data_IF_124150336322
#
_entry.id   IF_124150336322
#
_cell.length_a   1.000
_cell.length_b   1.000
_cell.length_c   1.000
_cell.angle_alpha   90.00
_cell.angle_beta   90.00
_cell.angle_gamma   90.00
#
_symmetry.space_group_name_H-M   'P 1'
#
loop_
_entity.id
_entity.type
_entity.pdbx_description
1 polymer ?
#
# COMPACT_ATOMS: atom_id res chain seq x y z
N UNK A 1 -48.41 -0.89 4.59
CA UNK A 1 -47.78 -2.10 3.46
C UNK A 1 -46.91 -2.67 4.36
N UNK A 2 -46.44 -3.92 4.40
CA UNK A 2 -45.54 -4.44 4.80
C UNK A 2 -44.28 -4.38 4.44
N UNK A 3 -43.54 -3.67 2.75
CA UNK A 3 -42.42 -3.04 2.19
C UNK A 3 -42.04 -1.67 3.10
N UNK A 4 -42.93 -0.50 3.47
CA UNK A 4 -42.85 0.29 4.24
C UNK A 4 -42.03 0.07 5.61
N UNK A 5 -42.19 -1.03 6.40
CA UNK A 5 -41.70 -1.82 7.63
C UNK A 5 -40.35 -2.53 7.06
N UNK A 6 -40.17 -2.63 6.42
CA UNK A 6 -39.59 -3.38 5.68
C UNK A 6 -37.76 -2.55 5.34
N UNK A 7 -38.27 -1.77 4.57
CA UNK A 7 -37.72 -0.31 4.25
C UNK A 7 -36.93 0.57 5.57
N UNK A 8 -38.15 0.52 6.25
CA UNK A 8 -37.66 1.48 7.88
C UNK A 8 -36.95 0.67 8.69
N UNK A 9 -37.39 -0.75 8.87
CA UNK A 9 -36.03 -1.60 9.59
C UNK A 9 -34.86 -1.84 9.14
N UNK A 10 -34.88 -2.04 7.67
CA UNK A 10 -33.51 -1.94 6.76
C UNK A 10 -32.60 -0.27 6.90
N UNK A 11 -33.44 0.50 7.03
CA UNK A 11 -32.91 1.90 7.11
C UNK A 11 -32.09 2.37 8.39
N UNK A 12 -33.43 2.09 9.87
CA UNK A 12 -32.97 1.82 11.36
C UNK A 12 -31.76 0.81 11.45
N UNK A 13 -31.72 -0.08 11.07
CA UNK A 13 -30.10 -1.43 11.33
C UNK A 13 -29.54 -0.61 10.18
N UNK A 14 -29.45 0.05 9.01
CA UNK A 14 -28.52 0.87 8.22
C UNK A 14 -28.08 1.96 9.11
N UNK A 15 -28.90 2.88 9.72
CA UNK A 15 -28.27 4.37 11.20
C UNK A 15 -27.80 3.31 12.20
N UNK A 16 -27.94 2.16 12.44
CA UNK A 16 -27.78 1.77 13.77
C UNK A 16 -25.79 1.38 13.83
N UNK A 17 -25.34 0.73 12.17
CA UNK A 17 -24.72 0.21 11.43
C UNK A 17 -23.65 1.86 11.62
N UNK A 18 -23.92 2.79 10.80
CA UNK A 18 -22.99 3.86 10.48
C UNK A 18 -22.65 4.21 11.57
N UNK A 19 -23.01 4.12 12.76
CA UNK A 19 -22.50 4.94 14.10
C UNK A 19 -21.53 4.10 14.77
N UNK A 20 -21.70 2.60 14.58
CA UNK A 20 -20.62 2.00 15.32
C UNK A 20 -19.59 1.49 14.34
N UNK A 21 -18.61 1.94 14.19
CA UNK A 21 -17.80 1.47 13.07
C UNK A 21 -16.82 0.21 13.61
N UNK A 22 -16.98 -0.25 14.60
CA UNK A 22 -16.84 -1.95 14.77
C UNK A 22 -17.74 -3.01 13.75
N UNK A 23 -18.97 -2.42 14.47
CA UNK A 23 -19.92 -3.31 13.65
C UNK A 23 -20.15 -3.06 12.18
N UNK A 24 -19.90 -2.15 11.45
CA UNK A 24 -19.81 -2.22 10.01
C UNK A 24 -18.54 -3.14 9.53
N UNK A 25 -17.45 -2.64 10.16
CA UNK A 25 -16.20 -3.32 9.89
C UNK A 25 -16.54 -5.15 9.94
N UNK A 26 -17.04 -5.67 10.47
CA UNK A 26 -17.29 -7.23 11.00
C UNK A 26 -18.28 -7.24 10.16
N UNK A 27 -19.30 -6.76 9.73
CA UNK A 27 -20.79 -6.72 8.67
C UNK A 27 -19.85 -6.45 7.26
N UNK A 28 -18.96 -6.07 7.16
CA UNK A 28 -18.08 -5.92 6.11
C UNK A 28 -16.99 -7.17 5.68
N UNK A 29 -16.82 -7.76 6.82
CA UNK A 29 -16.21 -9.26 6.56
C UNK A 29 -16.58 -10.19 6.82
N UNK A 30 -17.70 -10.22 7.22
CA UNK A 30 -18.73 -11.06 6.95
C UNK A 30 -18.95 -11.36 5.63
N UNK A 31 -19.46 -10.15 4.75
CA UNK A 31 -20.09 -9.98 3.16
C UNK A 31 -18.48 -10.44 2.34
N UNK A 32 -17.33 -9.96 2.83
CA UNK A 32 -16.32 -10.77 2.34
C UNK A 32 -16.05 -12.31 2.22
N UNK A 33 -16.08 -13.02 2.86
CA UNK A 33 -16.01 -13.90 3.15
C UNK A 33 -17.28 -15.11 1.97
N UNK A 34 -18.38 -14.48 1.70
CA UNK A 34 -19.51 -14.58 1.08
C UNK A 34 -19.51 -13.99 -0.10
N UNK A 35 -18.06 -13.21 -0.88
CA UNK A 35 -17.92 -12.71 -1.59
C UNK A 35 -17.88 -13.76 -3.21
N UNK A 36 -18.44 -13.57 -4.26
CA UNK A 36 -18.14 -14.94 -5.12
C UNK A 36 -16.73 -14.57 -5.81
N UNK A 37 -16.15 -15.54 -6.43
CA UNK A 37 -14.80 -15.33 -6.61
C UNK A 37 -13.56 -15.60 -5.70
N UNK A 38 -13.92 -14.46 -4.17
CA UNK A 38 -12.94 -14.64 -3.12
C UNK A 38 -12.76 -15.67 -2.49
N UNK A 39 -11.92 -16.64 -2.80
CA UNK A 39 -11.41 -17.68 -1.14
C UNK A 39 -11.10 -17.01 -0.41
N UNK A 40 -11.66 -16.97 0.81
CA UNK A 40 -11.12 -16.16 2.09
C UNK A 40 -11.91 -16.79 3.38
N UNK A 41 -11.48 -17.02 4.38
CA UNK A 41 -11.76 -17.57 5.87
C UNK A 41 -10.70 -17.11 6.81
N UNK A 42 -11.39 -16.86 7.54
CA UNK A 42 -10.41 -16.75 8.64
C UNK A 42 -10.19 -17.82 9.99
N UNK A 43 -9.35 -18.70 10.56
CA UNK A 43 -8.95 -19.19 11.62
C UNK A 43 -10.03 -18.73 12.55
N UNK A 44 -10.15 -19.68 13.44
CA UNK A 44 -11.66 -18.71 14.78
C UNK A 44 -10.67 -18.07 15.85
N UNK A 45 -9.23 -18.47 16.07
CA UNK A 45 -8.65 -17.67 16.61
C UNK A 45 -8.27 -16.22 16.40
N UNK A 46 -8.41 -16.09 15.06
CA UNK A 46 -8.05 -14.84 14.73
C UNK A 46 -9.46 -14.09 14.43
N UNK A 47 -10.85 -14.44 14.00
CA UNK A 47 -11.79 -13.83 14.13
C UNK A 47 -12.26 -13.36 15.64
N UNK A 48 -11.69 -14.22 17.08
CA UNK A 48 -12.27 -13.88 18.21
C UNK A 48 -11.72 -13.12 18.42
N UNK A 49 -10.17 -12.93 17.73
CA UNK A 49 -9.15 -12.07 18.22
C UNK A 49 -9.53 -10.35 17.73
N UNK A 50 -9.84 -10.65 16.45
CA UNK A 50 -11.11 -9.35 16.00
C UNK A 50 -12.02 -8.68 16.11
N UNK A 51 -13.22 -9.69 17.21
CA UNK A 51 -14.09 -9.72 17.62
C UNK A 51 -14.27 -9.28 19.00
N UNK A 52 -12.74 -9.27 20.13
CA UNK A 52 -12.59 -8.52 21.08
C UNK A 52 -12.06 -7.25 20.99
N UNK A 53 -11.69 -7.13 19.74
CA UNK A 53 -11.03 -5.12 20.04
C UNK A 53 -12.01 -4.36 20.48
N UNK A 54 -11.79 -3.10 20.96
CA UNK A 54 -12.64 -1.97 21.55
C UNK A 54 -13.14 -2.00 20.18
N UNK A 55 -14.02 -0.77 20.29
CA UNK A 55 -14.66 -0.42 18.82
C UNK A 55 -14.03 0.68 18.58
N UNK A 56 -13.54 1.46 19.60
CA UNK A 56 -12.02 2.50 18.98
C UNK A 56 -11.13 2.42 18.25
N UNK A 57 -10.83 0.62 18.19
CA UNK A 57 -9.55 0.30 17.55
C UNK A 57 -10.27 0.52 15.90
N UNK A 58 -11.47 0.66 15.45
CA UNK A 58 -12.26 0.69 14.16
C UNK A 58 -12.26 2.00 13.80
N UNK A 59 -11.95 3.25 14.34
CA UNK A 59 -12.73 4.27 14.11
C UNK A 59 -11.29 5.18 13.46
N UNK A 60 -10.84 5.04 12.12
CA UNK A 60 -9.67 5.36 11.41
C UNK A 60 -9.85 7.15 11.44
N UNK A 61 -8.68 8.24 12.10
CA UNK A 61 -8.67 9.74 11.98
C UNK A 61 -8.47 9.95 10.86
N UNK A 62 -9.37 10.76 10.38
CA UNK A 62 -8.57 11.52 9.32
C UNK A 62 -8.53 13.05 9.45
N UNK A 63 -7.61 13.97 9.47
CA UNK A 63 -7.13 14.96 10.06
C UNK A 63 -7.19 15.65 8.65
N UNK A 64 -7.68 17.18 8.76
CA UNK A 64 -7.93 17.95 7.76
C UNK A 64 -6.83 18.65 7.34
N UNK A 65 -6.47 18.29 5.82
CA UNK A 65 -5.68 18.56 4.98
C UNK A 65 -5.15 20.68 5.42
N UNK A 66 -4.20 20.72 5.99
CA UNK A 66 -3.85 22.01 6.60
C UNK A 66 -2.65 22.58 5.14
N UNK A 67 -3.43 23.22 4.25
CA UNK A 67 -3.16 23.90 2.82
C UNK A 67 -2.57 25.65 3.19
N UNK A 68 -1.51 25.94 2.40
CA UNK A 68 -0.96 26.98 2.42
C UNK A 68 -1.59 27.71 1.27
N UNK A 69 -1.41 27.00 0.20
CA UNK A 69 -2.08 27.74 -1.35
C UNK A 69 -4.12 27.30 -0.96
N UNK A 70 -4.42 28.69 -0.84
CA UNK A 70 -6.13 28.79 -0.35
C UNK A 70 -6.58 29.59 -1.46
N UNK A 71 -5.92 30.78 -2.24
CA UNK A 71 -5.89 31.44 -3.14
C UNK A 71 -5.73 31.18 -4.65
N UNK A 72 -6.71 31.62 -5.21
CA UNK A 72 -6.83 31.97 -6.48
C UNK A 72 -5.37 32.12 -7.84
N UNK A 73 -5.27 33.50 -6.96
CA UNK A 73 -4.20 33.64 -7.30
C UNK A 73 -2.11 32.92 -7.24
N UNK A 74 -2.62 31.72 -6.28
CA UNK A 74 -1.72 31.49 -6.02
C UNK A 74 -1.39 29.79 -6.73
N UNK A 75 -2.76 29.82 -7.94
CA UNK A 75 -2.33 28.53 -8.43
C UNK A 75 -1.79 29.14 -9.91
N UNK A 76 -1.15 28.15 -10.72
CA UNK A 76 -0.59 28.42 -12.21
C UNK A 76 -1.99 28.46 -12.96
N UNK A 77 -1.31 30.07 -14.03
CA UNK A 77 -2.75 29.88 -14.90
C UNK A 77 -3.50 28.76 -15.90
N UNK A 78 -2.69 27.94 -16.14
CA UNK A 78 -2.71 26.64 -17.20
C UNK A 78 -3.86 26.03 -15.99
N UNK A 79 -3.69 26.05 -14.65
CA UNK A 79 -4.54 25.20 -13.58
C UNK A 79 -5.61 25.98 -13.91
N UNK A 80 -5.30 27.04 -13.67
CA UNK A 80 -7.07 27.83 -13.59
C UNK A 80 -8.20 27.94 -14.93
N UNK A 81 -6.93 28.11 -15.89
CA UNK A 81 -7.88 27.90 -17.17
C UNK A 81 -8.31 26.38 -17.62
N UNK A 82 -7.48 25.47 -17.30
CA UNK A 82 -8.40 23.72 -17.19
C UNK A 82 -9.03 23.27 -16.39
N UNK A 83 -9.62 23.92 -15.28
CA UNK A 83 -10.53 24.14 -13.75
C UNK A 83 -11.57 24.67 -14.72
N UNK A 84 -11.69 25.51 -15.23
CA UNK A 84 -12.92 26.73 -15.60
C UNK A 84 -12.78 26.08 -16.87
N UNK A 85 -12.44 25.43 -17.81
CA UNK A 85 -12.67 24.53 -18.93
C UNK A 85 -13.10 22.68 -18.89
N UNK A 86 -12.88 22.30 -17.62
CA UNK A 86 -12.67 21.29 -17.31
C UNK A 86 -11.90 20.03 -18.37
N UNK A 87 -10.78 20.93 -18.32
CA UNK A 87 -9.67 20.00 -19.21
C UNK A 87 -8.47 19.48 -18.71
N UNK A 88 -8.85 18.90 -17.21
CA UNK A 88 -8.06 18.47 -16.04
C UNK A 88 -7.66 17.28 -16.51
N UNK A 89 -6.35 17.33 -17.04
CA UNK A 89 -5.75 15.55 -17.26
C UNK A 89 -4.49 15.79 -16.02
N UNK A 90 -4.36 14.10 -16.25
CA UNK A 90 -3.40 13.88 -15.37
C UNK A 90 -2.19 14.09 -15.02
N UNK A 91 -1.20 14.74 -16.42
CA UNK A 91 -0.08 14.91 -15.98
C UNK A 91 -0.10 16.51 -15.65
N UNK A 92 -1.13 17.43 -15.95
CA UNK A 92 -1.03 18.63 -15.57
C UNK A 92 -1.15 18.63 -14.11
N UNK A 93 -1.97 17.85 -13.43
CA UNK A 93 -2.24 16.97 -11.73
C UNK A 93 -1.16 16.95 -11.07
N UNK A 94 -0.45 16.26 -11.67
CA UNK A 94 0.70 15.27 -11.06
C UNK A 94 1.40 16.50 -11.01
N UNK A 95 1.99 17.62 -11.89
CA UNK A 95 2.94 18.45 -12.29
C UNK A 95 2.67 19.44 -11.49
N UNK A 96 1.46 20.18 -10.75
CA UNK A 96 0.61 20.67 -10.13
C UNK A 96 1.43 20.71 -8.29
N UNK A 97 0.77 18.80 -8.33
CA UNK A 97 0.87 18.56 -6.88
C UNK A 97 2.30 18.29 -7.16
N UNK A 98 3.11 17.73 -7.70
CA UNK A 98 4.77 17.74 -7.18
C UNK A 98 5.23 19.40 -7.18
N UNK A 99 5.07 20.59 -7.94
CA UNK A 99 5.11 21.97 -7.65
C UNK A 99 4.87 22.32 -5.94
N UNK A 100 3.47 21.64 -5.65
CA UNK A 100 2.72 21.89 -4.81
C UNK A 100 4.25 21.37 -3.10
N UNK A 101 4.06 20.35 -3.55
CA UNK A 101 5.02 19.38 -2.67
C UNK A 101 6.15 20.19 -2.56
N UNK A 102 7.01 20.63 -3.42
CA UNK A 102 8.58 21.16 -2.99
C UNK A 102 8.41 22.63 -2.46
N UNK A 103 7.38 23.43 -3.10
CA UNK A 103 7.19 24.40 -2.72
C UNK A 103 6.57 25.07 -1.38
N UNK A 104 5.66 24.34 -0.92
CA UNK A 104 4.63 24.74 0.12
C UNK A 104 4.40 22.94 1.38
N UNK A 105 3.51 22.44 0.83
CA UNK A 105 3.49 21.15 1.77
C UNK A 105 2.78 19.69 1.18
N UNK A 106 3.33 18.53 1.70
CA UNK A 106 2.70 17.28 1.20
C UNK A 106 1.03 17.58 1.37
N UNK A 107 0.33 18.37 2.37
CA UNK A 107 -0.83 19.23 2.02
C UNK A 107 -1.83 19.60 0.98
N UNK A 108 -0.65 20.77 0.77
CA UNK A 108 -0.78 21.35 -0.43
C UNK A 108 -0.88 20.38 -2.05
N UNK A 109 -0.03 19.56 -2.14
CA UNK A 109 0.06 18.46 -2.99
C UNK A 109 -0.83 17.51 -3.35
N UNK A 110 -1.21 17.08 -1.84
CA UNK A 110 -2.37 16.04 -1.56
C UNK A 110 -3.66 16.47 -2.07
N UNK A 111 -4.19 18.41 -1.56
CA UNK A 111 -5.27 18.31 -2.25
C UNK A 111 -4.65 19.10 -3.79
N UNK A 112 -4.52 18.91 -4.42
CA UNK A 112 -4.15 19.04 -6.03
C UNK A 112 -4.02 17.83 -6.62
N UNK A 113 -3.30 16.73 -5.74
CA UNK A 113 -3.53 15.45 -6.57
C UNK A 113 -5.18 14.71 -6.17
N UNK A 114 -5.99 14.87 -5.54
CA UNK A 114 -7.35 14.64 -5.02
C UNK A 114 -7.98 14.89 -5.95
N UNK A 115 -7.90 16.20 -6.89
CA UNK A 115 -8.63 16.56 -7.93
C UNK A 115 -9.13 15.95 -8.68
N UNK A 116 -7.83 14.80 -9.17
CA UNK A 116 -8.03 13.49 -10.19
C UNK A 116 -8.94 12.40 -9.65
N UNK A 117 -9.26 12.31 -8.63
CA UNK A 117 -10.32 11.21 -7.50
C UNK A 117 -11.64 12.27 -7.38
N UNK A 118 -11.64 13.00 -7.61
CA UNK A 118 -12.89 13.78 -6.83
C UNK A 118 -13.57 14.30 -8.78
N UNK A 119 -12.48 14.29 -9.99
CA UNK A 119 -13.55 14.36 -11.33
C UNK A 119 -13.66 12.75 -11.96
N UNK A 120 -12.91 11.60 -10.70
CA UNK A 120 -13.44 10.45 -11.41
C UNK A 120 -13.35 9.71 -10.17
N UNK A 121 -14.14 9.73 -9.18
CA UNK A 121 -14.11 9.00 -8.22
C UNK A 121 -14.93 7.24 -8.45
N UNK A 122 -15.31 6.91 -9.32
CA UNK A 122 -15.02 5.06 -9.43
C UNK A 122 -13.44 4.58 -9.94
N UNK A 123 -13.08 5.57 -10.53
CA UNK A 123 -11.43 5.04 -11.09
C UNK A 123 -10.59 4.51 -9.59
N UNK A 124 -10.68 3.53 -9.54
CA UNK A 124 -10.21 2.45 -8.40
C UNK A 124 -8.38 3.01 -8.84
N UNK A 125 -7.97 2.84 -10.25
CA UNK A 125 -6.68 3.34 -10.36
C UNK A 125 -6.00 4.33 -10.24
N UNK A 126 -6.93 5.64 -10.56
CA UNK A 126 -6.44 6.73 -9.60
C UNK A 126 -6.59 6.96 -7.74
N UNK A 127 -7.35 6.44 -7.59
CA UNK A 127 -7.79 6.35 -6.18
C UNK A 127 -6.39 5.74 -5.56
N UNK A 128 -6.08 4.14 -5.85
CA UNK A 128 -4.77 4.04 -5.58
C UNK A 128 -3.60 4.73 -5.40
N UNK A 129 -3.47 5.13 -6.48
CA UNK A 129 -2.34 6.34 -7.06
C UNK A 129 -2.07 7.56 -5.96
N UNK A 130 -3.40 8.01 -5.99
CA UNK A 130 -3.43 9.09 -4.95
C UNK A 130 -3.18 8.53 -3.37
N UNK A 131 -3.65 7.21 -3.39
CA UNK A 131 -3.75 6.78 -2.20
C UNK A 131 -2.12 6.48 -1.66
N UNK A 132 -1.23 5.77 -2.58
CA UNK A 132 0.48 5.85 -2.37
C UNK A 132 0.67 6.85 -2.49
N UNK A 133 0.66 8.05 -3.29
CA UNK A 133 1.35 9.06 -3.31
C UNK A 133 1.10 9.98 -1.58
N UNK A 134 -0.06 9.63 -1.44
CA UNK A 134 -0.39 10.41 0.41
C UNK A 134 0.44 9.16 1.26
N UNK A 135 0.64 8.27 1.22
CA UNK A 135 1.53 7.49 1.98
C UNK A 135 2.81 7.41 1.89
N UNK A 136 3.68 8.38 0.97
CA UNK A 136 4.62 8.50 0.62
C UNK A 136 5.10 9.61 1.69
N UNK A 137 3.98 10.53 0.96
CA UNK A 137 3.78 12.32 1.88
C UNK A 137 3.60 12.10 3.45
N UNK A 138 3.84 11.23 3.96
CA UNK A 138 3.27 10.78 5.46
C UNK A 138 1.81 11.31 5.83
N UNK A 139 0.62 11.17 4.96
CA UNK A 139 -0.47 11.10 5.03
C UNK A 139 -1.65 9.89 4.87
N UNK A 140 -0.82 9.11 5.76
CA UNK A 140 -1.53 7.40 5.76
C UNK A 140 -2.61 7.76 6.26
N UNK A 141 -3.79 8.46 7.01
CA UNK A 141 -4.66 8.87 7.68
C UNK A 141 -5.91 8.89 6.01
N UNK A 142 -5.30 9.87 5.16
CA UNK A 142 -5.72 10.16 3.78
C UNK A 142 -5.98 8.75 3.17
N UNK A 143 -4.85 8.32 3.15
CA UNK A 143 -3.99 7.27 2.17
C UNK A 143 -4.94 5.97 2.76
N UNK A 144 -5.47 5.61 3.55
CA UNK A 144 -6.51 4.42 4.06
C UNK A 144 -7.73 5.20 4.04
N UNK A 145 -8.33 6.10 3.64
CA UNK A 145 -9.63 6.46 3.50
C UNK A 145 -9.53 5.87 1.78
N UNK A 146 -8.51 6.13 0.82
CA UNK A 146 -8.54 5.99 -0.82
C UNK A 146 -8.57 4.35 -0.74
N UNK A 147 -7.61 3.50 -0.18
CA UNK A 147 -7.62 2.59 0.02
C UNK A 147 -8.78 1.59 0.17
N UNK A 148 -9.38 2.08 1.60
CA UNK A 148 -10.50 1.83 1.83
C UNK A 148 -11.81 1.18 0.98
N UNK A 149 -11.92 2.61 -0.08
CA UNK A 149 -13.23 2.35 -0.82
C UNK A 149 -12.42 1.79 -2.14
N UNK A 150 -10.83 1.58 -2.44
CA UNK A 150 -10.72 0.78 -3.37
C UNK A 150 -10.98 -1.03 -3.33
N UNK A 151 -10.43 -1.19 -2.13
CA UNK A 151 -11.47 -2.60 -1.51
C UNK A 151 -12.73 -2.90 -1.54
N UNK A 152 -13.83 -1.55 -1.44
CA UNK A 152 -15.26 -2.01 -1.48
C UNK A 152 -15.39 -2.06 -2.90
N UNK A 153 -14.90 -1.50 -3.58
CA UNK A 153 -15.10 -1.40 -5.21
C UNK A 153 -14.44 -2.94 -6.29
N UNK A 154 -12.74 -3.40 -6.06
CA UNK A 154 -12.27 -4.14 -6.33
C UNK A 154 -11.58 -4.71 -4.55
N UNK A 155 -12.15 -5.71 -4.29
CA UNK A 155 -11.89 -6.73 -3.62
C UNK A 155 -11.13 -8.14 -3.25
N UNK A 156 -10.68 -8.67 -4.87
CA UNK A 156 -9.49 -9.15 -5.60
C UNK A 156 -8.37 -8.91 -6.00
N UNK A 157 -7.28 -7.31 -5.04
CA UNK A 157 -6.55 -6.72 -5.38
C UNK A 157 -5.75 -6.60 -3.99
N UNK A 158 -4.91 -7.76 -3.53
CA UNK A 158 -4.28 -7.60 -2.61
C UNK A 158 -3.16 -6.71 -2.22
N UNK A 159 -2.66 -5.68 -3.04
CA UNK A 159 -1.96 -4.55 -2.77
C UNK A 159 -2.59 -3.70 -2.34
N UNK A 160 -3.58 -3.76 -2.08
CA UNK A 160 -4.81 -2.73 -1.25
C UNK A 160 -4.67 -2.80 0.35
N UNK A 161 -4.89 -4.55 0.44
CA UNK A 161 -5.28 -4.51 1.65
C UNK A 161 -3.74 -4.49 2.53
N UNK A 162 -2.41 -4.97 1.88
CA UNK A 162 -1.52 -4.48 2.48
C UNK A 162 -1.11 -3.41 2.42
N UNK A 163 -1.39 -2.49 1.49
CA UNK A 163 -1.14 -0.71 1.91
C UNK A 163 -2.17 -0.39 2.99
N UNK A 164 -3.15 -0.86 3.01
CA UNK A 164 -4.04 -0.56 4.50
C UNK A 164 -3.29 -1.44 5.70
N UNK A 165 -2.75 -1.87 6.11
CA UNK A 165 -2.36 -2.29 7.04
C UNK A 165 -0.84 -1.80 7.48
N UNK A 166 -0.32 -1.31 6.45
CA UNK A 166 1.24 -0.53 6.55
C UNK A 166 0.50 1.00 7.43
N UNK A 167 -0.61 1.48 6.45
CA UNK A 167 -1.12 2.89 6.53
C UNK A 167 -1.66 2.77 8.55
N UNK A 168 -2.45 2.01 8.82
CA UNK A 168 -2.96 1.47 10.12
C UNK A 168 -1.40 1.35 11.09
N UNK A 169 -0.46 1.05 10.58
CA UNK A 169 0.83 0.77 11.42
C UNK A 169 1.04 2.45 11.70
N UNK A 170 1.43 3.13 10.84
CA UNK A 170 2.40 4.00 10.93
C UNK A 170 0.85 5.09 11.34
N UNK A 171 -0.22 4.77 11.40
CA UNK A 171 -0.98 5.18 12.17
C UNK A 171 -0.96 5.14 14.13
N UNK A 172 -0.34 4.23 14.41
CA UNK A 172 -0.56 3.25 15.53
C UNK A 172 -1.70 2.60 15.89
N UNK A 173 -2.61 2.62 15.05
CA UNK A 173 -3.48 1.54 15.12
C UNK A 173 -3.55 0.05 14.85
N UNK A 174 -3.27 -0.39 16.14
CA UNK A 174 -2.19 -1.70 15.46
C UNK A 174 -3.35 -2.93 15.52
N UNK A 175 -4.57 -2.63 16.16
CA UNK A 175 -5.49 -3.82 16.16
C UNK A 175 -6.27 -3.80 15.33
N UNK A 176 -6.65 -2.78 14.44
CA UNK A 176 -7.07 -2.88 12.93
C UNK A 176 -5.74 -3.06 12.33
N UNK A 177 -4.71 -2.94 12.07
CA UNK A 177 -3.51 -3.10 11.45
C UNK A 177 -3.57 -4.89 11.00
N UNK A 178 -3.77 -4.71 12.34
CA UNK A 178 -3.53 -6.80 12.84
C UNK A 178 -4.58 -7.15 12.05
N UNK A 179 -5.91 -6.91 12.15
CA UNK A 179 -7.12 -7.43 11.34
C UNK A 179 -6.71 -7.25 9.90
N UNK A 180 -6.31 -5.86 9.08
CA UNK A 180 -6.02 -6.00 7.95
C UNK A 180 -4.84 -6.96 7.27
N UNK A 181 -3.87 -7.09 8.38
CA UNK A 181 -2.96 -8.34 7.77
C UNK A 181 -3.38 -9.19 8.00
N UNK A 182 -4.08 -9.66 8.85
CA UNK A 182 -5.02 -10.87 8.78
C UNK A 182 -6.07 -11.51 7.64
N UNK A 183 -6.55 -10.11 7.18
CA UNK A 183 -7.06 -10.75 5.88
C UNK A 183 -6.50 -10.87 4.87
N UNK A 184 -5.30 -9.59 4.49
CA UNK A 184 -4.44 -10.00 3.45
C UNK A 184 -3.88 -11.53 3.86
N UNK A 185 -3.10 -12.18 4.68
CA UNK A 185 -2.40 -13.38 4.90
C UNK A 185 -3.68 -15.11 4.78
N UNK A 186 -5.05 -14.41 5.17
CA UNK A 186 -6.03 -15.73 4.80
C UNK A 186 -6.76 -15.56 3.67
N UNK A 187 -6.68 -14.42 2.95
CA UNK A 187 -7.34 -15.08 1.36
C UNK A 187 -6.25 -15.49 0.68
N UNK A 188 -6.62 -16.11 -0.21
CA UNK A 188 -6.46 -16.56 -1.45
C UNK A 188 -5.94 -16.00 -2.30
N UNK A 189 -5.17 -15.65 -2.86
CA UNK A 189 -4.74 -14.25 -3.98
C UNK A 189 -5.01 -15.61 -5.28
N UNK A 190 -5.10 -14.71 -6.52
CA UNK A 190 -4.38 -15.25 -7.67
C UNK A 190 -3.28 -15.04 -7.98
N UNK A 191 -2.91 -16.30 -8.61
CA UNK A 191 -1.60 -16.35 -8.73
C UNK A 191 -0.75 -15.28 -9.68
N UNK A 192 -1.72 -14.86 -10.01
CA UNK A 192 -0.71 -13.74 -10.79
C UNK A 192 -0.05 -12.38 -10.05
N UNK A 193 -0.30 -12.61 -8.85
CA UNK A 193 0.17 -11.77 -7.31
C UNK A 193 1.28 -11.60 -7.08
N UNK A 194 2.20 -13.30 -7.56
CA UNK A 194 3.01 -13.67 -6.94
C UNK A 194 2.77 -14.63 -5.82
N UNK A 195 4.63 -13.52 -5.18
CA UNK A 195 4.87 -14.08 -3.51
C UNK A 195 4.36 -12.76 -2.82
N UNK A 196 2.63 -12.52 -2.72
CA UNK A 196 2.13 -11.62 -2.21
C UNK A 196 2.40 -11.88 -0.65
N UNK A 197 2.27 -13.22 -0.24
CA UNK A 197 1.78 -13.29 1.22
C UNK A 197 3.00 -12.88 1.78
N UNK A 198 4.21 -13.83 1.18
CA UNK A 198 5.54 -13.36 1.74
C UNK A 198 6.04 -11.68 2.15
N UNK A 199 5.75 -11.01 0.98
CA UNK A 199 6.04 -9.49 1.61
C UNK A 199 4.79 -8.97 2.40
N UNK A 200 3.47 -9.35 2.11
CA UNK A 200 2.96 -9.01 3.23
C UNK A 200 3.09 -9.73 4.72
N UNK A 201 3.75 -10.81 4.87
CA UNK A 201 4.05 -11.42 5.87
C UNK A 201 5.25 -10.75 6.14
N UNK A 202 6.33 -10.16 5.43
CA UNK A 202 7.29 -9.72 6.11
C UNK A 202 6.53 -8.19 6.76
N UNK A 203 6.04 -7.25 6.53
CA UNK A 203 5.42 -5.85 6.51
C UNK A 203 4.80 -6.34 8.28
N UNK A 204 4.00 -7.54 8.06
CA UNK A 204 2.65 -8.10 9.22
C UNK A 204 4.22 -8.50 10.40
N UNK A 205 4.98 -8.89 10.25
CA UNK A 205 6.27 -9.63 11.21
C UNK A 205 6.17 -8.18 11.96
N UNK A 206 6.82 -7.30 10.88
CA UNK A 206 7.41 -5.83 11.41
C UNK A 206 6.33 -5.56 12.45
N UNK A 207 5.16 -5.37 12.67
CA UNK A 207 3.95 -4.93 13.22
C UNK A 207 4.11 -5.41 14.11
N UNK A 208 4.28 -6.78 14.27
CA UNK A 208 4.78 -7.97 15.31
C UNK A 208 5.43 -7.75 16.01
N UNK A 209 6.97 -7.27 15.74
CA UNK A 209 7.80 -7.07 16.73
C UNK A 209 8.08 -6.24 17.41
N UNK A 210 7.43 -4.98 16.89
CA UNK A 210 6.83 -3.47 17.41
C UNK A 210 5.96 -3.78 18.47
N UNK A 211 5.22 -4.66 18.68
CA UNK A 211 4.13 -4.94 19.52
C UNK A 211 4.76 -5.66 20.92
N UNK A 212 5.84 -6.82 20.62
CA UNK A 212 6.63 -7.64 21.29
C UNK A 212 7.68 -6.71 21.70
N UNK A 213 8.17 -5.79 21.12
CA UNK A 213 9.26 -5.14 21.64
C UNK A 213 8.59 -3.75 22.86
N UNK A 214 7.25 -3.27 22.60
CA UNK A 214 7.01 -2.21 23.38
C UNK A 214 6.76 -0.99 22.82
N UNK A 215 6.88 -1.07 21.58
CA UNK A 215 7.01 0.10 20.25
C UNK A 215 5.23 0.08 20.27
N UNK A 216 4.36 -0.31 19.83
CA UNK A 216 3.26 -0.54 19.89
C UNK A 216 1.99 -0.79 21.02
N UNK A 217 0.74 -0.71 20.99
CA UNK A 217 0.19 -1.31 22.01
C UNK A 217 -1.38 -2.19 21.28
N UNK A 218 -1.38 -2.97 21.74
CA UNK A 218 -3.05 -3.72 21.04
C UNK A 218 -3.31 -4.43 22.43
N UNK A 219 -5.04 -4.23 22.27
CA UNK A 219 -6.21 -5.08 23.14
C UNK A 219 -5.91 -6.57 23.04
N UNK A 220 -4.92 -7.40 21.68
CA UNK A 220 -4.82 -8.60 21.38
C UNK A 220 -3.46 -9.23 21.80
N UNK A 221 -2.95 -8.86 22.87
CA UNK A 221 -1.24 -9.31 22.98
C UNK A 221 -0.94 -11.06 22.89
N UNK A 222 -1.93 -11.36 23.43
CA UNK A 222 -1.50 -13.14 23.20
C UNK A 222 -1.56 -13.96 22.24
N UNK A 223 -2.79 -12.79 21.24
CA UNK A 223 -2.71 -13.41 19.80
C UNK A 223 -1.63 -13.03 18.95
N UNK A 224 -0.96 -11.69 19.21
CA UNK A 224 0.04 -11.43 18.77
C UNK A 224 1.48 -12.20 18.80
N UNK A 225 1.83 -12.51 19.90
CA UNK A 225 2.49 -13.40 20.30
C UNK A 225 2.24 -14.74 19.53
N UNK A 226 1.30 -15.69 20.00
CA UNK A 226 1.32 -16.76 19.12
C UNK A 226 1.57 -16.54 17.80
N UNK A 227 1.04 -15.61 16.66
CA UNK A 227 1.06 -15.05 15.46
C UNK A 227 2.41 -14.77 15.40
N UNK A 228 3.00 -14.27 15.74
CA UNK A 228 4.58 -13.54 15.22
C UNK A 228 5.58 -15.01 14.90
N UNK A 229 5.40 -16.24 16.00
CA UNK A 229 5.42 -17.39 15.90
C UNK A 229 5.32 -18.29 14.25
N UNK A 230 4.21 -18.21 13.92
CA UNK A 230 3.45 -18.25 12.87
C UNK A 230 3.64 -18.04 11.54
N UNK A 231 3.83 -16.37 11.36
CA UNK A 231 4.24 -15.62 10.62
C UNK A 231 5.22 -15.35 10.33
N UNK A 232 6.49 -15.65 11.19
CA UNK A 232 7.76 -15.22 11.22
C UNK A 232 8.39 -16.46 10.27
N UNK A 233 7.78 -17.78 10.26
CA UNK A 233 8.21 -18.62 9.77
C UNK A 233 7.99 -18.54 7.93
N UNK A 234 6.70 -17.36 7.75
CA UNK A 234 6.46 -17.40 6.32
C UNK A 234 7.06 -16.32 5.77
N UNK A 235 7.95 -15.46 6.80
CA UNK A 235 8.44 -14.12 6.29
C UNK A 235 9.90 -14.52 5.80
N UNK A 236 10.45 -13.07 5.21
CA UNK A 236 12.42 -13.43 4.75
C UNK A 236 13.02 -13.75 6.60
N UNK A 237 13.61 -13.84 6.37
CA UNK A 237 14.87 -14.49 7.87
C UNK A 237 14.61 -13.51 8.66
N UNK A 238 15.14 -14.29 9.88
CA UNK A 238 15.31 -13.06 11.15
C UNK A 238 15.86 -11.71 10.97
N UNK A 239 17.18 -11.75 10.23
CA UNK A 239 17.87 -10.56 9.88
C UNK A 239 18.29 -10.34 8.58
N UNK A 240 18.29 -9.44 7.77
CA UNK A 240 18.76 -9.04 6.39
C UNK A 240 19.27 -7.53 6.16
N UNK A 241 20.90 -7.34 5.85
CA UNK A 241 20.89 -6.11 5.83
C UNK A 241 20.40 -5.16 4.88
N UNK A 242 20.05 -5.91 3.82
CA UNK A 242 19.56 -5.07 2.66
C UNK A 242 18.03 -5.78 2.07
N UNK A 243 16.83 -5.01 1.84
CA UNK A 243 15.58 -5.91 1.24
C UNK A 243 15.29 -4.39 0.68
N UNK A 244 14.91 -4.82 -0.76
CA UNK A 244 14.16 -3.76 -1.46
C UNK A 244 13.05 -4.53 -2.05
N UNK A 245 11.82 -4.31 -2.11
CA UNK A 245 10.37 -4.44 -2.23
C UNK A 245 9.69 -3.48 -3.68
N UNK A 246 9.57 -3.91 -4.42
CA UNK A 246 8.52 -2.83 -5.39
C UNK A 246 7.36 -3.54 -5.61
N UNK A 247 6.26 -2.06 -6.12
CA UNK A 247 4.75 -2.27 -6.49
C UNK A 247 4.35 -2.02 -7.51
N UNK A 248 3.35 -1.48 -8.11
CA UNK A 248 3.00 -0.57 -8.66
C UNK A 248 1.99 -0.38 -8.87
N UNK A 249 0.66 0.98 -9.49
CA UNK A 249 -0.16 0.70 -9.61
C UNK A 249 -1.30 0.42 -10.66
N UNK A 250 -0.58 -0.09 -11.96
CA UNK A 250 -0.97 -0.30 -13.43
C UNK A 250 -1.35 -2.03 -13.61
N UNK A 251 -2.55 -2.84 -13.73
CA UNK A 251 -2.58 -3.94 -13.82
C UNK A 251 -1.83 -4.27 -15.30
N UNK A 252 -1.41 -5.56 -15.34
CA UNK A 252 -0.77 -5.98 -16.60
C UNK A 252 0.33 -5.40 -17.09
N UNK A 253 1.32 -5.05 -16.17
CA UNK A 253 2.09 -4.32 -16.49
C UNK A 253 3.27 -5.00 -16.08
N UNK A 254 4.67 -4.80 -16.62
CA UNK A 254 5.51 -5.80 -16.71
C UNK A 254 7.08 -4.66 -16.23
N UNK A 255 6.89 -4.70 -14.99
CA UNK A 255 8.09 -4.00 -14.32
C UNK A 255 9.13 -4.86 -13.80
N UNK A 256 10.38 -4.83 -14.23
CA UNK A 256 11.02 -5.75 -13.49
C UNK A 256 12.38 -4.65 -12.49
N UNK A 257 12.46 -5.59 -11.45
CA UNK A 257 13.20 -4.98 -10.25
C UNK A 257 15.16 -5.17 -10.77
N UNK A 258 15.75 -4.32 -10.58
CA UNK A 258 17.04 -4.22 -10.77
C UNK A 258 17.96 -4.14 -9.28
N UNK A 259 18.57 -4.51 -9.27
CA UNK A 259 19.57 -3.94 -8.08
C UNK A 259 20.96 -4.50 -8.29
N UNK A 260 21.99 -3.41 -8.68
CA UNK A 260 23.43 -3.69 -9.14
C UNK A 260 24.35 -3.41 -7.75
N UNK A 261 25.05 -4.50 -7.45
CA UNK A 261 26.11 -4.75 -6.26
C UNK A 261 26.91 -3.84 -6.30
N UNK A 262 27.82 -3.66 -5.04
CA UNK A 262 28.81 -3.33 -5.17
C UNK A 262 30.26 -3.95 -5.80
N UNK A 263 29.98 -5.15 -6.50
CA UNK A 263 30.62 -6.32 -7.02
C UNK A 263 30.61 -5.63 -8.48
N UNK A 264 29.83 -4.61 -9.09
CA UNK A 264 29.31 -4.85 -10.52
C UNK A 264 28.40 -5.71 -11.08
N UNK A 265 27.48 -6.91 -10.07
CA UNK A 265 26.98 -7.53 -10.48
C UNK A 265 25.52 -7.14 -10.49
N UNK A 266 24.68 -7.39 -11.03
CA UNK A 266 23.27 -7.67 -11.38
C UNK A 266 22.10 -8.12 -10.95
N UNK A 267 21.24 -8.29 -9.86
CA UNK A 267 20.31 -8.99 -9.72
C UNK A 267 19.35 -8.58 -10.53
N UNK A 268 18.29 -9.42 -10.86
CA UNK A 268 17.09 -8.97 -11.69
C UNK A 268 16.21 -10.38 -12.17
N UNK A 269 15.20 -10.78 -12.30
CA UNK A 269 14.46 -11.79 -12.83
C UNK A 269 15.60 -12.84 -13.66
N UNK A 270 15.98 -12.31 -14.71
CA UNK A 270 16.79 -13.34 -15.77
C UNK A 270 18.30 -13.92 -14.55
N UNK A 271 18.88 -12.81 -13.72
CA UNK A 271 19.95 -13.63 -12.77
C UNK A 271 19.39 -13.43 -11.16
N UNK A 272 18.32 -13.90 -11.23
CA UNK A 272 18.09 -13.87 -9.73
C UNK A 272 18.82 -14.18 -8.33
N UNK A 273 20.15 -14.71 -8.61
CA UNK A 273 20.89 -15.19 -7.40
C UNK A 273 22.29 -14.23 -7.80
N UNK A 274 23.08 -13.87 -6.94
CA UNK A 274 24.27 -13.18 -6.98
C UNK A 274 25.51 -13.38 -6.47
N UNK A 275 26.70 -13.23 -6.47
CA UNK A 275 27.70 -14.31 -6.24
C UNK A 275 28.00 -13.80 -3.75
N UNK A 276 27.62 -12.51 -4.33
CA UNK A 276 27.19 -11.98 -2.43
C UNK A 276 26.35 -12.44 -2.15
N UNK A 277 25.20 -13.38 -2.39
CA UNK A 277 23.91 -14.29 -1.86
C UNK A 277 22.81 -13.11 -2.41
N UNK A 278 22.71 -12.22 -2.86
CA UNK A 278 21.64 -11.34 -3.30
C UNK A 278 20.98 -12.34 -4.00
N UNK A 279 19.39 -12.23 -3.70
CA UNK A 279 18.26 -13.41 -4.24
C UNK A 279 16.55 -12.16 -4.69
N UNK A 280 16.57 -12.13 -5.89
CA UNK A 280 14.86 -11.75 -6.01
C UNK A 280 13.94 -13.11 -5.81
N UNK A 281 12.70 -12.43 -5.52
CA UNK A 281 11.71 -13.18 -5.48
C UNK A 281 11.55 -13.29 -6.56
N UNK A 282 10.55 -14.68 -6.41
CA UNK A 282 9.95 -15.21 -7.97
C UNK A 282 9.36 -13.62 -9.11
N UNK A 283 9.87 -13.90 -10.75
CA UNK A 283 9.44 -12.81 -11.18
C UNK A 283 7.69 -12.86 -11.15
N UNK A 284 7.07 -11.84 -11.72
CA UNK A 284 5.58 -11.04 -11.70
C UNK A 284 5.37 -11.05 -12.89
N UNK A 285 5.46 -11.04 -14.30
CA UNK A 285 5.16 -10.34 -15.41
C UNK A 285 3.34 -9.97 -15.84
N UNK A 286 2.80 -10.15 -14.52
CA UNK A 286 1.21 -9.88 -14.73
C UNK A 286 0.66 -9.63 -13.84
N UNK A 287 0.11 -8.93 -13.42
CA UNK A 287 -0.50 -7.83 -12.35
C UNK A 287 -0.08 -6.66 -11.76
N UNK A 288 0.11 -6.75 -10.21
CA UNK A 288 0.74 -5.08 -9.65
C UNK A 288 1.86 -5.05 -8.97
N UNK A 289 2.87 -6.40 -9.14
CA UNK A 289 3.83 -7.02 -7.98
C UNK A 289 3.06 -7.30 -6.97
N UNK A 290 4.45 -7.77 -6.15
CA UNK A 290 5.02 -7.13 -5.87
C UNK A 290 6.32 -8.26 -6.19
N UNK A 291 7.61 -7.69 -6.33
CA UNK A 291 8.90 -7.93 -6.73
C UNK A 291 9.36 -7.17 -5.27
N UNK A 292 10.44 -8.92 -4.82
CA UNK A 292 11.43 -8.14 -3.30
C UNK A 292 12.65 -8.72 -3.89
N UNK A 293 13.86 -8.14 -3.56
CA UNK A 293 15.17 -8.27 -3.23
C UNK A 293 16.00 -8.64 -1.94
N UNK A 294 16.29 -9.81 -1.15
CA UNK A 294 16.77 -9.74 -0.83
C UNK A 294 18.57 -9.80 -0.72
N UNK A 295 19.56 -9.75 0.93
CA UNK A 295 20.76 -9.64 0.52
C UNK A 295 20.85 -9.69 2.23
N UNK A 296 21.47 -10.77 2.93
CA UNK A 296 21.51 -11.09 4.29
C UNK A 296 22.65 -10.31 4.84
N UNK A 297 23.98 -10.46 3.93
CA UNK A 297 25.13 -10.09 4.32
C UNK A 297 25.54 -9.23 3.44
N UNK A 298 25.23 -8.09 3.04
CA UNK A 298 25.52 -6.96 2.51
C UNK A 298 27.25 -6.59 2.65
N UNK A 299 27.94 -6.59 1.17
CA UNK A 299 29.03 -5.59 1.32
C UNK A 299 29.40 -4.46 1.02
N UNK A 300 30.04 -3.15 2.12
CA UNK A 300 30.19 -2.15 1.98
C UNK A 300 30.01 -1.87 0.22
N UNK A 301 29.22 -0.43 0.05
CA UNK A 301 29.56 0.02 -1.17
C UNK A 301 28.17 0.48 -1.84
N UNK A 302 28.35 0.70 -2.61
CA UNK A 302 26.99 1.34 -3.46
C UNK A 302 26.47 0.47 -4.20
N UNK A 303 24.87 -0.36 -3.74
CA UNK A 303 23.51 -0.79 -4.42
C UNK A 303 22.85 0.32 -5.12
N UNK A 304 23.00 0.21 -6.63
CA UNK A 304 21.97 1.04 -7.34
C UNK A 304 21.02 0.16 -7.97
N UNK A 305 19.88 0.87 -7.48
CA UNK A 305 18.28 0.31 -7.30
C UNK A 305 17.59 0.81 -8.66
N UNK A 306 16.96 0.10 -9.59
CA UNK A 306 16.00 0.62 -10.87
C UNK A 306 15.32 -0.12 -11.29
N UNK A 307 14.33 0.31 -11.63
CA UNK A 307 13.76 -0.61 -12.28
C UNK A 307 13.39 -0.33 -13.75
N UNK A 308 12.33 -1.56 -14.61
CA UNK A 308 12.37 -1.46 -16.36
C UNK A 308 11.20 -1.49 -16.30
N UNK A 309 10.78 -0.81 -17.10
CA UNK A 309 8.91 -1.14 -17.84
C UNK A 309 9.47 -1.50 -18.91
N UNK A 310 8.60 -2.73 -19.26
CA UNK A 310 9.05 -3.61 -20.61
C UNK A 310 7.44 -3.46 -21.15
N UNK A 311 6.44 -2.76 -20.66
CA UNK A 311 5.47 -2.93 -21.50
C UNK A 311 3.77 -2.43 -20.64
N UNK A 312 2.93 -1.86 -21.10
CA UNK A 312 1.54 -2.05 -20.34
C UNK A 312 0.51 -1.85 -21.05
N UNK A 313 -0.66 -2.75 -20.82
CA UNK A 313 -1.41 -2.42 -22.37
C UNK A 313 -2.04 -1.17 -22.33
N UNK A 314 -1.72 -0.60 -23.34
CA UNK A 314 -1.66 0.98 -23.83
C UNK A 314 -3.48 1.88 -23.42
N UNK A 315 -4.17 0.54 -23.63
CA UNK A 315 -5.67 1.28 -23.85
C UNK A 315 -6.51 1.50 -22.67
N UNK A 316 -6.22 1.54 -21.26
CA UNK A 316 -6.96 1.92 -20.03
C UNK A 316 -6.36 2.12 -19.44
N UNK A 317 -4.97 3.33 -19.33
CA UNK A 317 -4.29 3.64 -18.28
C UNK A 317 -4.81 5.69 -17.69
N UNK A 318 -6.02 5.52 -17.33
CA UNK A 318 -6.48 6.81 -16.56
C UNK A 318 -5.23 7.71 -15.79
N UNK A 319 -4.34 6.75 -15.17
CA UNK A 319 -2.76 7.17 -14.40
C UNK A 319 -1.88 6.76 -15.13
N UNK A 320 -0.82 7.78 -15.14
CA UNK A 320 1.12 6.94 -15.33
C UNK A 320 0.92 5.59 -14.71
N UNK A 321 1.90 4.99 -14.78
CA UNK A 321 2.64 3.58 -14.31
C UNK A 321 3.53 4.32 -13.39
N UNK A 322 3.50 3.99 -12.01
CA UNK A 322 4.51 4.27 -10.58
C UNK A 322 5.37 2.97 -10.21
N UNK A 323 6.38 3.27 -9.80
CA UNK A 323 6.59 1.93 -8.88
C UNK A 323 6.95 2.70 -7.61
N UNK A 324 6.24 1.96 -6.70
CA UNK A 324 5.95 2.10 -5.20
C UNK A 324 7.25 1.52 -4.90
N UNK A 325 8.58 2.31 -3.75
CA UNK A 325 9.55 0.87 -3.48
C UNK A 325 9.77 1.36 -2.01
N UNK A 326 10.06 0.45 -1.22
CA UNK A 326 10.13 0.39 0.10
C UNK A 326 11.48 -0.28 0.25
N UNK A 327 12.36 0.22 0.83
CA UNK A 327 13.59 0.10 1.16
C UNK A 327 14.02 -0.05 2.31
N UNK A 328 14.52 -1.40 2.47
CA UNK A 328 14.78 -1.68 4.27
C UNK A 328 16.64 -1.79 3.77
N UNK A 329 17.37 -0.92 5.29
CA UNK A 329 18.18 -1.69 5.41
C UNK A 329 18.42 -2.31 6.96
N UNK A 330 19.27 -3.10 6.93
CA UNK A 330 19.34 -3.82 8.83
C UNK A 330 17.69 -4.65 9.07
N UNK A 331 17.01 -5.20 8.28
CA UNK A 331 15.57 -5.39 8.54
C UNK A 331 15.82 -6.47 10.10
N UNK A 332 15.06 -6.18 10.59
CA UNK A 332 15.22 -6.84 11.69
C UNK A 332 16.24 -7.00 12.99
N UNK A 333 16.84 -6.22 12.70
CA UNK A 333 17.27 -5.46 13.81
C UNK A 333 17.15 -3.56 14.18
N UNK A 334 17.96 -3.42 15.56
CA UNK A 334 17.10 -2.14 16.00
C UNK A 334 17.97 -0.93 15.12
N UNK A 335 19.01 -1.30 14.20
CA UNK A 335 19.19 -0.07 13.38
C UNK A 335 18.25 0.07 12.21
N UNK A 336 17.54 -1.08 12.13
CA UNK A 336 16.91 -0.74 10.94
C UNK A 336 16.61 1.21 10.07
N UNK A 337 16.56 0.86 9.14
CA UNK A 337 16.01 2.39 8.07
C UNK A 337 15.68 1.66 7.30
N UNK A 338 14.40 2.34 7.54
CA UNK A 338 12.94 2.23 6.38
C UNK A 338 12.68 3.17 5.17
N UNK A 339 12.80 3.27 4.29
CA UNK A 339 12.69 4.67 3.02
C UNK A 339 11.71 3.79 2.09
N UNK A 340 10.49 5.10 1.78
CA UNK A 340 10.15 4.76 0.49
C UNK A 340 9.99 5.58 -0.57
N UNK A 341 9.78 5.40 -1.80
CA UNK A 341 10.42 6.18 -2.80
C UNK A 341 9.22 5.15 -3.64
N UNK A 342 8.42 7.29 -4.33
CA UNK A 342 7.46 6.55 -5.57
C UNK A 342 8.27 7.31 -6.67
N UNK A 343 8.62 6.39 -8.29
CA UNK A 343 9.41 6.81 -9.26
C UNK A 343 8.08 6.90 -10.63
N UNK A 344 7.69 7.72 -11.74
CA UNK A 344 6.97 7.39 -12.75
C UNK A 344 7.42 6.94 -13.53
N UNK A 345 7.21 5.95 -14.49
CA UNK A 345 7.76 5.73 -15.59
C UNK A 345 7.38 6.08 -16.23
N UNK A 346 8.35 6.58 -17.72
CA UNK A 346 8.31 7.83 -19.10
C UNK A 346 8.52 6.65 -19.87
N UNK A 347 8.78 5.92 -20.12
CA UNK A 347 9.69 4.95 -21.16
C UNK A 347 9.88 3.81 -21.16
N UNK A 348 9.41 3.49 -22.61
CA UNK A 348 9.39 1.64 -22.44
C UNK A 348 10.64 1.72 -22.40
N UNK A 349 10.77 -0.08 -21.91
CA UNK A 349 12.94 -0.66 -21.92
C UNK A 349 13.61 0.56 -21.45
N UNK A 350 13.42 1.50 -21.04
CA UNK A 350 14.79 2.05 -19.77
C UNK A 350 15.13 1.88 -18.55
N UNK A 351 15.95 1.50 -18.29
CA UNK A 351 16.11 1.65 -16.81
C UNK A 351 16.36 2.94 -15.91
N UNK A 352 15.20 2.79 -15.73
CA UNK A 352 14.85 4.22 -14.60
C UNK A 352 15.58 3.74 -13.30
N UNK A 353 16.35 4.92 -12.67
CA UNK A 353 16.83 5.00 -11.36
C UNK A 353 15.91 5.18 -10.04
N UNK A 354 15.70 4.23 -9.26
CA UNK A 354 14.89 3.92 -8.40
C UNK A 354 15.62 5.23 -7.05
N UNK A 355 17.05 4.57 -6.59
CA UNK A 355 17.68 4.96 -5.28
C UNK A 355 19.16 4.10 -5.31
N UNK A 356 20.14 5.05 -4.64
CA UNK A 356 21.35 4.50 -4.53
C UNK A 356 21.87 4.42 -3.34
N UNK A 357 21.62 3.09 -2.53
CA UNK A 357 22.07 3.16 -0.97
C UNK A 357 23.36 2.54 -0.88
N UNK A 358 23.71 3.17 0.46
CA UNK A 358 25.00 2.80 1.15
C UNK A 358 24.83 1.99 1.84
N UNK A 359 25.81 0.70 2.16
CA UNK A 359 25.99 0.08 3.12
C UNK A 359 27.16 0.30 4.30
#
# INVERSE_FOLDING_TARGET
>A
TVAHDIVQSTLDAIGATLGNPKTAFLNWLDRLEQTPGMTFQLPAATRLAIESMPEAAFRVPSRPLTCKVRRHDQSSGSILEALANRTLDYDMMTAESARRLRNFSPDDALKALSTLVENRPGDSVLARDVGYSAMDWGRSDQAYQLFYRVTQSRPFEPQTYHAIGRCLTELGMTDLAIAWFEIAMNTQWDARFGEFHRIAGMDYMRLLRQVEQGALKTSVPDFVTARAKTVGAASIGSQTDLVVVIAWNTDRTDIDLHVIEPTGEECFYGHNRTRIGGRMTQDVTQGYGPEMYTLANAKSGKYDIRATFFGSDRNRASARTKVYATIIKGWGTEKEVFTRKVITLHTQKEKMPIATVGI
#
